data_IF_184271031647
#
_entry.id   IF_184271031647
#
_cell.length_a   1.000
_cell.length_b   1.000
_cell.length_c   1.000
_cell.angle_alpha   90.00
_cell.angle_beta   90.00
_cell.angle_gamma   90.00
#
_symmetry.space_group_name_H-M   'P 1'
#
loop_
_entity.id
_entity.type
_entity.pdbx_description
1 polymer ?
#
# COMPACT_ATOMS: atom_id res chain seq x y z
N UNK A 1 -34.15 -41.18 -23.56
CA UNK A 1 -32.41 -41.67 -23.11
C UNK A 1 -31.95 -40.69 -23.31
N UNK A 2 -31.16 -39.34 -22.10
CA UNK A 2 -30.82 -38.10 -22.63
C UNK A 2 -28.84 -38.40 -22.64
N UNK A 3 -28.65 -38.37 -23.84
CA UNK A 3 -27.02 -38.24 -24.13
C UNK A 3 -26.12 -37.49 -23.43
N UNK A 4 -25.60 -37.97 -22.32
CA UNK A 4 -24.57 -37.37 -21.49
C UNK A 4 -23.12 -36.64 -22.34
N UNK A 5 -23.39 -37.67 -23.64
CA UNK A 5 -22.01 -37.29 -24.34
C UNK A 5 -21.84 -36.24 -25.03
N UNK A 6 -22.86 -35.06 -24.48
CA UNK A 6 -21.78 -33.94 -25.09
C UNK A 6 -21.30 -33.23 -23.45
N UNK A 7 -20.99 -33.63 -22.13
CA UNK A 7 -20.36 -33.29 -21.39
C UNK A 7 -18.59 -34.08 -21.57
N UNK A 8 -18.37 -35.02 -22.17
CA UNK A 8 -17.46 -35.46 -22.64
C UNK A 8 -16.57 -34.34 -23.33
N UNK A 9 -17.30 -33.52 -23.93
CA UNK A 9 -16.20 -32.54 -25.09
C UNK A 9 -16.19 -31.35 -24.86
N UNK A 10 -16.42 -31.40 -23.79
CA UNK A 10 -16.06 -29.60 -22.98
C UNK A 10 -14.24 -29.41 -22.60
N UNK A 11 -13.54 -31.12 -22.43
CA UNK A 11 -12.23 -30.61 -21.79
C UNK A 11 -11.22 -30.29 -23.06
N UNK A 12 -10.63 -29.88 -23.07
CA UNK A 12 -9.20 -29.36 -23.13
C UNK A 12 -9.24 -28.10 -23.84
N UNK A 13 -10.01 -27.76 -25.07
CA UNK A 13 -9.89 -25.93 -25.79
C UNK A 13 -10.59 -25.03 -24.67
N UNK A 14 -11.58 -25.50 -23.70
CA UNK A 14 -12.02 -24.23 -22.87
C UNK A 14 -11.14 -23.55 -21.70
N UNK A 15 -10.87 -24.89 -20.99
CA UNK A 15 -9.87 -24.93 -20.85
C UNK A 15 -8.61 -24.38 -20.69
N UNK A 16 -7.79 -24.85 -22.25
CA UNK A 16 -6.95 -23.86 -22.81
C UNK A 16 -6.80 -22.90 -22.75
N UNK A 17 -8.32 -22.51 -23.78
CA UNK A 17 -8.43 -21.03 -23.66
C UNK A 17 -8.12 -20.24 -22.33
N UNK A 18 -9.16 -20.75 -21.20
CA UNK A 18 -9.43 -20.24 -19.57
C UNK A 18 -8.30 -19.88 -18.93
N UNK A 19 -6.79 -20.98 -19.68
CA UNK A 19 -5.59 -20.83 -19.11
C UNK A 19 -4.85 -19.70 -19.73
N UNK A 20 -5.26 -19.69 -21.18
CA UNK A 20 -4.39 -18.57 -22.29
C UNK A 20 -4.79 -17.56 -21.87
N UNK A 21 -6.25 -17.40 -21.35
CA UNK A 21 -6.51 -15.92 -21.05
C UNK A 21 -6.32 -15.84 -19.41
N UNK A 22 -5.60 -16.71 -18.50
CA UNK A 22 -5.27 -16.03 -16.78
C UNK A 22 -3.96 -15.90 -17.16
N UNK A 23 -3.32 -16.36 -18.19
CA UNK A 23 -1.85 -16.27 -18.51
C UNK A 23 -1.57 -14.82 -19.32
N UNK A 24 -3.06 -14.40 -19.88
CA UNK A 24 -3.53 -12.87 -20.36
C UNK A 24 -4.07 -12.13 -19.81
N UNK A 25 -3.86 -11.91 -18.58
CA UNK A 25 -4.09 -11.47 -17.35
C UNK A 25 -2.89 -10.21 -17.79
N UNK A 26 -3.78 -8.79 -18.57
CA UNK A 26 -2.90 -8.10 -18.51
C UNK A 26 -2.38 -7.72 -16.87
N UNK A 27 -0.70 -7.88 -16.51
CA UNK A 27 -0.53 -7.43 -15.61
C UNK A 27 -0.56 -6.04 -15.79
N UNK A 28 -1.31 -4.91 -15.84
CA UNK A 28 -1.46 -3.36 -16.36
C UNK A 28 -0.65 -3.16 -15.08
N UNK A 29 0.62 -2.20 -15.35
CA UNK A 29 1.31 -1.76 -14.37
C UNK A 29 0.93 -1.19 -13.40
N UNK A 30 -0.41 -0.65 -13.07
CA UNK A 30 -1.01 -0.02 -13.03
C UNK A 30 -1.21 -0.41 -10.83
N UNK A 31 -1.07 -1.27 -10.39
CA UNK A 31 -0.96 -1.76 -9.18
C UNK A 31 0.11 -1.68 -8.39
N UNK A 32 1.35 -1.79 -8.78
CA UNK A 32 2.68 -1.50 -8.02
C UNK A 32 2.89 0.22 -7.93
N UNK A 33 2.44 0.83 -9.18
CA UNK A 33 2.55 2.60 -9.53
C UNK A 33 1.50 2.80 -8.63
N UNK A 34 0.09 2.38 -7.91
CA UNK A 34 -0.35 2.55 -7.18
C UNK A 34 0.04 2.61 -5.89
N UNK A 35 0.31 1.79 -5.39
CA UNK A 35 1.11 1.23 -3.99
C UNK A 35 1.97 2.46 -3.59
N UNK A 36 2.87 2.67 -4.46
CA UNK A 36 4.09 3.35 -4.99
C UNK A 36 3.56 5.03 -4.44
N UNK A 37 2.85 5.02 -4.95
CA UNK A 37 1.67 6.54 -4.96
C UNK A 37 1.72 6.32 -3.75
N UNK A 38 0.79 5.58 -3.39
CA UNK A 38 0.04 5.58 -1.73
C UNK A 38 1.26 5.87 -0.50
N UNK A 39 2.53 4.87 -0.82
CA UNK A 39 3.42 4.64 0.05
C UNK A 39 4.21 6.42 0.15
N UNK A 40 4.30 7.15 -0.90
CA UNK A 40 4.54 8.72 -1.11
C UNK A 40 3.52 9.54 -0.74
N UNK A 41 2.46 9.24 -0.74
CA UNK A 41 1.26 9.79 0.10
C UNK A 41 1.55 9.68 1.82
N UNK A 42 1.53 8.64 1.87
CA UNK A 42 1.74 8.55 3.49
C UNK A 42 3.00 9.57 3.80
N UNK A 43 4.11 9.00 3.42
CA UNK A 43 5.55 10.04 3.67
C UNK A 43 5.22 11.55 3.24
N UNK A 44 4.22 12.29 2.72
CA UNK A 44 3.65 13.49 2.84
C UNK A 44 2.93 13.68 4.09
N UNK A 45 1.93 12.48 4.18
CA UNK A 45 1.05 12.89 5.56
C UNK A 45 1.81 12.60 6.64
N UNK A 46 2.83 12.02 6.99
CA UNK A 46 3.81 12.15 8.13
C UNK A 46 4.20 13.06 8.17
N UNK A 47 4.81 14.28 7.11
CA UNK A 47 5.39 15.46 7.44
C UNK A 47 4.58 16.90 7.52
N UNK A 48 3.41 16.44 6.72
CA UNK A 48 2.41 17.13 7.69
C UNK A 48 2.29 17.04 8.92
N UNK A 49 1.80 15.94 9.52
CA UNK A 49 1.66 15.80 11.07
C UNK A 49 2.65 15.99 11.98
N UNK A 50 3.93 15.88 11.25
CA UNK A 50 5.03 16.54 12.10
C UNK A 50 5.06 18.02 11.83
N UNK A 51 4.77 18.26 11.15
CA UNK A 51 4.47 20.10 10.90
C UNK A 51 3.78 20.76 11.55
N UNK A 52 2.75 19.87 12.01
CA UNK A 52 1.28 20.43 12.55
C UNK A 52 2.03 20.24 14.27
N UNK A 53 2.20 18.95 14.54
CA UNK A 53 2.87 19.36 16.00
C UNK A 53 4.05 19.85 16.49
N UNK A 54 4.96 20.46 15.76
CA UNK A 54 6.18 21.48 15.63
C UNK A 54 5.64 22.68 15.63
N UNK A 55 4.12 23.01 15.61
CA UNK A 55 3.69 24.45 14.91
C UNK A 55 2.54 24.57 16.67
N UNK A 56 2.24 23.44 16.86
CA UNK A 56 1.55 23.62 18.18
C UNK A 56 2.46 23.65 19.32
N UNK A 57 4.03 22.36 19.19
CA UNK A 57 4.94 22.96 20.08
C UNK A 57 5.81 24.26 20.55
N UNK A 58 5.78 24.70 19.12
CA UNK A 58 6.10 26.42 19.14
C UNK A 58 5.03 27.03 20.22
N UNK A 59 3.58 27.10 19.87
CA UNK A 59 2.36 27.64 20.26
C UNK A 59 2.61 27.46 21.79
N UNK A 60 2.91 26.02 22.33
CA UNK A 60 2.88 25.92 23.43
C UNK A 60 4.24 26.49 24.06
N UNK A 61 5.22 26.40 23.64
CA UNK A 61 6.47 26.67 24.34
C UNK A 61 6.48 28.33 23.84
N UNK A 62 5.93 29.08 23.19
CA UNK A 62 5.86 30.65 23.29
C UNK A 62 5.16 31.36 24.00
N UNK A 63 3.94 29.89 24.87
CA UNK A 63 2.96 30.53 25.84
C UNK A 63 1.74 30.92 25.44
N UNK A 64 1.65 30.72 24.05
CA UNK A 64 0.01 31.16 23.50
C UNK A 64 -0.78 30.11 23.25
N UNK A 65 -0.32 29.08 24.02
CA UNK A 65 -1.24 27.99 23.84
C UNK A 65 -1.38 27.24 25.53
N UNK A 66 -2.42 26.98 25.78
CA UNK A 66 -2.18 26.19 27.37
C UNK A 66 -2.94 24.21 26.63
N UNK A 67 -2.68 24.51 25.17
CA UNK A 67 -3.04 23.25 25.39
C UNK A 67 -2.22 21.95 24.83
N UNK A 68 -1.60 21.71 26.12
CA UNK A 68 -0.68 20.90 26.09
C UNK A 68 -1.17 18.83 26.07
N UNK A 69 -2.67 19.00 26.03
CA UNK A 69 -3.24 18.02 25.72
C UNK A 69 -3.12 17.53 24.19
N UNK A 70 -3.47 18.54 23.40
CA UNK A 70 -3.62 18.66 21.70
C UNK A 70 -1.87 18.56 21.25
N UNK A 71 -1.12 19.05 21.74
CA UNK A 71 0.44 18.74 21.77
C UNK A 71 0.72 17.32 21.75
N UNK A 72 0.07 16.60 22.97
CA UNK A 72 0.57 15.38 23.05
C UNK A 72 -0.54 14.06 22.45
N UNK A 73 -0.97 14.57 21.83
CA UNK A 73 -1.75 14.10 20.42
C UNK A 73 -1.26 14.23 19.55
N UNK A 74 -1.37 15.48 18.84
CA UNK A 74 -0.44 15.74 17.73
C UNK A 74 0.74 14.83 17.54
N UNK A 75 1.75 14.68 19.14
CA UNK A 75 2.97 13.91 19.58
C UNK A 75 2.59 12.32 18.78
N UNK A 76 2.00 11.75 19.71
CA UNK A 76 1.44 10.63 19.74
C UNK A 76 1.22 10.01 17.80
N UNK A 77 0.25 10.70 16.98
CA UNK A 77 -0.28 10.78 15.81
C UNK A 77 0.87 10.98 14.78
N UNK A 78 1.79 11.78 15.27
CA UNK A 78 3.10 12.08 14.30
C UNK A 78 4.43 10.61 14.70
N UNK A 79 4.13 10.34 15.68
CA UNK A 79 4.98 9.04 16.16
C UNK A 79 4.70 8.01 15.64
N UNK A 80 3.09 7.74 15.79
CA UNK A 80 2.44 6.82 14.92
C UNK A 80 2.57 6.83 13.50
N UNK A 81 2.42 7.55 13.25
CA UNK A 81 2.40 7.64 11.15
C UNK A 81 3.45 7.64 11.22
N UNK A 82 4.76 8.30 11.73
CA UNK A 82 6.15 7.49 11.04
C UNK A 82 6.97 6.35 11.49
N UNK A 83 6.30 5.52 12.26
CA UNK A 83 6.23 4.13 12.71
C UNK A 83 5.99 3.61 11.56
N UNK A 84 4.47 3.72 11.24
CA UNK A 84 3.61 3.95 10.18
C UNK A 84 4.24 3.22 8.73
N UNK A 85 5.14 5.11 8.50
CA UNK A 85 5.44 4.69 7.08
C UNK A 85 7.05 3.95 7.21
N UNK A 86 7.93 4.18 8.22
CA UNK A 86 8.57 2.60 8.30
C UNK A 86 8.57 1.31 8.04
N UNK A 87 7.13 0.94 8.60
CA UNK A 87 7.33 -0.49 8.29
C UNK A 87 6.68 -0.41 6.63
N UNK A 88 6.26 0.46 6.17
CA UNK A 88 5.44 0.46 5.01
C UNK A 88 6.84 0.35 3.86
N UNK A 89 7.87 1.18 4.30
CA UNK A 89 8.48 1.67 3.34
C UNK A 89 9.43 0.48 3.67
N UNK A 90 9.71 -0.28 4.64
CA UNK A 90 10.85 -1.71 4.75
C UNK A 90 9.95 -2.71 3.72
N UNK A 91 8.65 -2.68 3.98
CA UNK A 91 7.73 -3.93 2.78
C UNK A 91 7.88 -3.66 1.59
N UNK A 92 7.97 -2.39 1.15
CA UNK A 92 8.19 -2.22 0.04
C UNK A 92 9.63 -2.30 -0.80
N UNK A 93 10.74 -1.64 -0.04
CA UNK A 93 12.41 -2.32 -0.41
C UNK A 93 12.35 -4.16 -0.01
N UNK A 94 11.20 -4.71 0.25
CA UNK A 94 11.51 -6.33 0.36
C UNK A 94 10.89 -6.42 -0.58
N UNK A 95 9.63 -6.44 -1.16
CA UNK A 95 9.05 -6.44 -2.69
C UNK A 95 9.58 -6.13 -4.09
N UNK A 96 10.38 -4.95 -3.80
CA UNK A 96 11.67 -4.79 -4.62
C UNK A 96 12.53 -5.62 -4.78
N UNK A 97 12.96 -5.59 -3.71
CA UNK A 97 14.11 -7.20 -3.77
C UNK A 97 13.35 -8.33 -4.38
N UNK A 98 12.27 -9.13 -3.77
CA UNK A 98 12.05 -10.00 -4.30
C UNK A 98 11.58 -10.00 -6.07
N UNK A 99 11.04 -9.12 -6.28
CA UNK A 99 10.98 -9.19 -7.59
C UNK A 99 12.70 -8.80 -8.81
N UNK A 100 13.21 -8.48 -8.50
CA UNK A 100 14.74 -8.41 -8.84
C UNK A 100 15.17 -10.12 -8.34
N UNK A 101 15.04 -10.54 -7.41
CA UNK A 101 15.53 -12.13 -7.28
C UNK A 101 14.54 -13.13 -8.05
N UNK A 102 13.55 -12.78 -8.82
CA UNK A 102 12.61 -13.61 -9.60
C UNK A 102 13.22 -13.69 -10.91
N UNK A 103 14.20 -13.20 -11.34
CA UNK A 103 14.59 -13.45 -12.57
C UNK A 103 16.39 -13.68 -12.78
N UNK A 104 16.86 -14.41 -11.59
CA UNK A 104 18.17 -15.04 -11.39
C UNK A 104 18.23 -16.54 -11.42
#
# INVERSE_FOLDING_TARGET
>A
MNDISALSNIGSEYIKNAALNSATLNTDDQSFGTYLQSAVDLVNETNQLQLDYKKEELNVALGYSDNTHDLSIAESKAATALQYTVAIRDKFLDAYKEIMNIQI
#
